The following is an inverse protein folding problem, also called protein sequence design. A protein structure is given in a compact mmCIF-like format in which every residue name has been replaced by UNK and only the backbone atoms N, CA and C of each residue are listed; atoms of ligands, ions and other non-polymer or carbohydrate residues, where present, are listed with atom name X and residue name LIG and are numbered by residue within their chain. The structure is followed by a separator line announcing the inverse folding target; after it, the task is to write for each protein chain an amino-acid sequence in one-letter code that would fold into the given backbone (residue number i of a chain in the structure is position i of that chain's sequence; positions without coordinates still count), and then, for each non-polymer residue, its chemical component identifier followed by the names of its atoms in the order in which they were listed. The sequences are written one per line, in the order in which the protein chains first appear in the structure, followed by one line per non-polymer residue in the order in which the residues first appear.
data_IF_247587284070
#
_entry.id   IF_247587284070
#
_cell.length_a   1.000
_cell.length_b   1.000
_cell.length_c   1.000
_cell.angle_alpha   90.00
_cell.angle_beta   90.00
_cell.angle_gamma   90.00
#
_symmetry.space_group_name_H-M   'P 1'
#
loop_
_entity.id
_entity.type
_entity.pdbx_description
1 polymer ?
#
# COMPACT_ATOMS: atom_id res chain seq x y z
N UNK A 1 12.89 29.92 -6.28
CA UNK A 1 13.56 28.63 -7.21
C UNK A 1 12.68 27.91 -6.88
N UNK A 2 11.27 27.56 -6.45
CA UNK A 2 10.26 26.57 -6.41
C UNK A 2 9.57 26.64 -7.99
N UNK A 3 9.40 27.68 -8.67
CA UNK A 3 8.59 28.22 -10.33
C UNK A 3 9.95 27.40 -10.93
N UNK A 4 10.99 27.68 -10.70
CA UNK A 4 11.83 26.73 -12.06
C UNK A 4 12.24 25.08 -11.85
N UNK A 5 11.47 24.41 -10.45
CA UNK A 5 11.55 22.83 -10.68
C UNK A 5 10.35 22.88 -10.96
N UNK A 6 9.64 23.50 -10.10
CA UNK A 6 7.86 22.50 -9.93
C UNK A 6 6.98 23.15 -11.06
N UNK A 7 7.45 24.35 -12.22
CA UNK A 7 6.46 25.11 -12.95
C UNK A 7 5.01 25.29 -12.56
N UNK A 8 5.03 25.86 -11.34
CA UNK A 8 3.74 26.07 -10.78
C UNK A 8 2.65 27.27 -11.73
N UNK A 9 3.36 27.66 -12.21
CA UNK A 9 2.33 28.86 -13.32
C UNK A 9 1.93 28.16 -14.16
N UNK A 10 2.58 27.40 -14.96
CA UNK A 10 2.82 26.33 -15.68
C UNK A 10 0.99 25.28 -15.47
N UNK A 11 1.00 24.92 -14.53
CA UNK A 11 0.06 24.27 -13.83
C UNK A 11 -1.03 24.96 -13.19
N UNK A 12 -1.09 26.21 -13.58
CA UNK A 12 -2.14 26.98 -13.04
C UNK A 12 -2.33 26.62 -11.18
N UNK A 13 -0.92 26.54 -10.27
CA UNK A 13 -1.33 26.58 -9.09
C UNK A 13 -0.19 26.80 -8.44
N UNK A 14 -0.11 27.14 -7.28
CA UNK A 14 0.60 28.21 -6.24
C UNK A 14 0.96 27.18 -4.75
N UNK A 15 2.04 27.36 -4.07
CA UNK A 15 3.03 26.87 -2.84
C UNK A 15 2.29 25.98 -1.81
N UNK A 16 1.15 27.08 -1.70
CA UNK A 16 0.65 26.66 -0.45
C UNK A 16 -0.95 25.95 -0.80
N UNK A 17 -1.27 25.84 -1.84
CA UNK A 17 -2.39 24.66 -2.73
C UNK A 17 -1.37 23.61 -2.89
N UNK A 18 -0.34 23.14 -2.98
CA UNK A 18 0.92 22.17 -3.44
C UNK A 18 0.89 21.73 -1.89
N UNK A 19 1.44 22.56 -0.90
CA UNK A 19 1.44 22.28 0.25
C UNK A 19 0.25 21.55 1.02
N UNK A 20 -0.66 22.16 0.79
CA UNK A 20 -2.11 21.44 1.49
C UNK A 20 -2.44 20.43 0.45
N UNK A 21 -2.05 20.12 -0.81
CA UNK A 21 -2.19 18.76 -1.32
C UNK A 21 -1.37 18.14 -1.10
N UNK A 22 -0.23 18.22 -1.08
CA UNK A 22 0.76 17.65 -0.65
C UNK A 22 0.62 16.68 1.09
N UNK A 23 0.09 17.30 2.00
CA UNK A 23 -0.66 16.98 3.41
C UNK A 23 -1.75 15.88 3.31
N UNK A 24 -2.41 16.04 2.71
CA UNK A 24 -3.92 15.57 2.17
C UNK A 24 -3.41 14.35 1.66
N UNK A 25 -2.34 14.34 0.74
CA UNK A 25 -2.04 12.96 -0.34
C UNK A 25 -1.37 12.18 1.15
N UNK A 26 -0.65 12.59 1.90
CA UNK A 26 0.15 12.35 2.97
C UNK A 26 -0.51 11.59 4.20
N UNK A 27 -1.96 12.14 4.45
CA UNK A 27 -2.82 11.77 5.18
C UNK A 27 -3.89 10.54 4.78
N UNK A 28 -3.59 10.39 3.13
CA UNK A 28 -4.23 9.15 3.25
C UNK A 28 -3.37 8.15 2.32
N UNK A 29 -2.70 8.20 2.60
CA UNK A 29 -1.44 7.08 2.78
C UNK A 29 -0.93 6.60 4.15
N UNK A 30 -0.45 7.58 5.36
CA UNK A 30 -0.17 7.38 6.44
C UNK A 30 -0.24 5.92 7.42
N UNK A 31 -1.05 5.57 6.81
CA UNK A 31 -2.00 4.25 7.29
C UNK A 31 -0.54 3.11 7.35
N UNK A 32 0.16 3.50 6.28
CA UNK A 32 0.53 2.20 5.62
C UNK A 32 2.22 1.81 6.79
N UNK A 33 2.31 3.10 7.38
CA UNK A 33 3.10 3.03 8.41
C UNK A 33 2.85 2.44 9.54
N UNK A 34 1.55 1.79 9.72
CA UNK A 34 1.47 0.92 10.62
C UNK A 34 1.31 -0.69 10.27
N UNK A 35 0.07 -0.53 9.04
CA UNK A 35 -0.65 -1.70 8.42
C UNK A 35 0.73 -2.38 7.72
N UNK A 36 1.66 -1.93 7.13
CA UNK A 36 2.91 -2.77 6.42
C UNK A 36 3.52 -3.40 7.65
N UNK A 37 4.34 -2.69 8.91
CA UNK A 37 5.07 -3.18 9.62
C UNK A 37 4.30 -4.43 10.67
N UNK A 38 2.46 -4.06 10.71
CA UNK A 38 1.79 -5.32 11.25
C UNK A 38 1.70 -6.69 10.31
N UNK A 39 2.00 -6.01 9.15
CA UNK A 39 2.13 -7.83 8.19
C UNK A 39 3.39 -8.15 8.00
N UNK A 40 4.36 -7.24 8.03
CA UNK A 40 5.67 -7.82 8.32
C UNK A 40 5.99 -8.57 9.49
N UNK A 41 5.20 -8.28 10.62
CA UNK A 41 5.59 -8.33 11.78
C UNK A 41 5.12 -10.08 12.39
N UNK A 42 3.89 -10.34 11.56
CA UNK A 42 2.75 -11.43 11.28
C UNK A 42 3.96 -12.36 10.29
N UNK A 43 4.82 -11.93 9.67
CA UNK A 43 5.88 -12.52 8.94
C UNK A 43 7.18 -13.00 9.71
N UNK A 44 7.42 -12.35 10.93
CA UNK A 44 8.59 -12.88 11.94
C UNK A 44 9.35 -11.54 11.66
N UNK A 45 9.04 -10.54 11.03
CA UNK A 45 10.05 -9.66 10.60
C UNK A 45 10.06 -8.26 12.30
N UNK A 46 10.73 -7.69 12.50
CA UNK A 46 10.78 -7.01 13.14
C UNK A 46 10.19 -5.48 13.06
N UNK A 47 9.17 -5.35 13.62
CA UNK A 47 8.05 -4.11 13.58
C UNK A 47 8.69 -3.05 13.30
N UNK A 48 9.82 -2.43 14.27
CA UNK A 48 10.44 -1.37 14.29
C UNK A 48 11.27 -1.14 13.31
N UNK A 49 12.06 -2.30 12.99
CA UNK A 49 12.76 -1.95 11.78
C UNK A 49 12.16 -1.78 10.38
N UNK A 50 10.90 -2.43 10.20
CA UNK A 50 10.32 -2.41 8.66
C UNK A 50 9.62 -1.04 9.25
N UNK A 51 8.94 -0.62 10.24
CA UNK A 51 8.28 1.14 10.35
C UNK A 51 9.27 2.15 9.81
N UNK A 52 10.56 2.24 10.18
CA UNK A 52 11.55 2.98 9.87
C UNK A 52 12.09 2.89 7.92
N UNK A 53 11.99 1.70 7.87
CA UNK A 53 12.25 1.04 6.48
C UNK A 53 11.18 1.81 5.34
N UNK A 54 10.09 1.27 5.68
CA UNK A 54 9.00 1.52 4.75
C UNK A 54 8.55 3.64 5.04
N UNK A 55 9.08 4.02 6.42
CA UNK A 55 8.80 5.27 6.23
C UNK A 55 10.02 6.07 5.19
N UNK A 56 11.44 5.48 5.29
CA UNK A 56 12.66 6.27 4.68
C UNK A 56 12.36 5.99 3.08
N UNK A 57 11.99 4.70 2.87
CA UNK A 57 11.38 4.50 1.29
C UNK A 57 10.28 5.20 0.47
N UNK A 58 9.21 5.56 1.58
CA UNK A 58 8.50 5.71 0.97
C UNK A 58 8.41 7.29 0.54
N UNK A 59 9.41 8.13 1.83
CA UNK A 59 9.75 9.09 1.55
C UNK A 59 11.07 9.28 0.30
N UNK A 60 11.82 8.81 0.32
CA UNK A 60 12.74 9.30 -0.57
C UNK A 60 12.68 8.74 -1.95
N UNK A 61 11.63 7.60 -2.39
CA UNK A 61 10.91 7.37 -3.56
C UNK A 61 9.64 8.62 -4.00
N UNK A 62 8.96 8.91 -3.13
CA UNK A 62 7.77 10.35 -3.16
C UNK A 62 8.84 11.25 -3.52
N UNK A 63 9.58 11.89 -2.74
CA UNK A 63 10.23 12.75 -3.45
C UNK A 63 11.03 12.53 -4.32
N UNK A 64 11.81 11.49 -4.94
CA UNK A 64 11.96 11.24 -6.25
C UNK A 64 11.24 11.47 -7.07
N UNK A 65 9.71 10.75 -7.21
CA UNK A 65 8.74 11.09 -7.90
C UNK A 65 8.79 12.64 -8.31
N UNK A 66 8.54 13.28 -7.21
CA UNK A 66 7.86 14.37 -7.55
C UNK A 66 9.62 15.22 -8.12
N UNK A 67 10.45 14.89 -7.86
CA UNK A 67 11.36 15.73 -8.15
C UNK A 67 11.62 15.67 -9.74
N UNK A 68 11.28 14.39 -10.61
CA UNK A 68 11.48 14.11 -11.54
C UNK A 68 10.28 14.14 -12.84
N UNK A 69 9.55 13.43 -12.40
CA UNK A 69 8.61 13.31 -12.99
C UNK A 69 7.18 14.86 -13.00
N UNK A 70 7.70 15.97 -12.23
CA UNK A 70 6.47 16.56 -11.39
C UNK A 70 5.15 16.50 -11.53
N UNK A 71 5.12 15.11 -10.96
CA UNK A 71 3.70 14.35 -10.98
C UNK A 71 3.16 14.62 -9.28
N UNK A 72 2.12 14.12 -8.79
CA UNK A 72 1.89 14.52 -7.59
C UNK A 72 1.57 12.69 -7.05
N UNK A 73 2.50 11.77 -7.58
CA UNK A 73 2.04 10.31 -7.29
C UNK A 73 2.70 10.74 -5.67
N UNK A 74 2.19 10.05 -4.65
CA UNK A 74 2.93 9.38 -3.30
C UNK A 74 3.36 8.03 -3.83
N UNK A 75 4.73 7.85 -3.40
CA UNK A 75 4.73 6.25 -3.36
C UNK A 75 5.23 5.57 -2.47
N UNK A 76 4.16 4.45 -2.21
CA UNK A 76 4.33 3.59 -1.18
C UNK A 76 4.27 1.99 -1.40
N UNK A 77 4.16 0.94 -0.31
CA UNK A 77 4.75 -0.40 -0.65
C UNK A 77 3.17 -0.82 -0.84
N UNK A 78 3.39 -2.07 -1.79
CA UNK A 78 2.23 -2.60 -2.67
C UNK A 78 1.75 -3.60 -1.64
N UNK A 79 0.02 -3.20 -0.90
CA UNK A 79 -0.68 -3.97 0.23
C UNK A 79 -0.46 -5.33 -0.09
N UNK A 80 -0.94 -5.40 -1.41
CA UNK A 80 -1.61 -7.06 -2.09
C UNK A 80 -0.88 -7.76 -2.15
N UNK A 81 0.77 -7.63 -2.39
CA UNK A 81 1.88 -8.15 -2.55
C UNK A 81 2.37 -8.56 -1.27
N UNK A 82 2.25 -7.58 -0.17
CA UNK A 82 2.98 -7.53 0.86
C UNK A 82 1.57 -8.62 1.98
N UNK A 83 0.77 -8.70 1.52
CA UNK A 83 -0.49 -9.48 2.12
C UNK A 83 -0.24 -10.94 1.91
N UNK A 84 -0.02 -11.21 0.58
CA UNK A 84 0.05 -12.24 -0.22
C UNK A 84 1.80 -12.88 0.71
N UNK A 85 2.79 -12.22 1.13
CA UNK A 85 3.75 -12.36 1.43
C UNK A 85 3.64 -12.52 2.76
N UNK A 86 3.31 -11.90 3.88
CA UNK A 86 2.90 -12.28 5.21
C UNK A 86 2.28 -13.28 5.26
N UNK A 87 0.86 -13.14 4.81
CA UNK A 87 0.09 -14.23 5.67
C UNK A 87 -0.16 -15.55 4.24
N UNK A 88 -0.01 -15.51 2.74
CA UNK A 88 0.45 -16.63 2.19
C UNK A 88 1.90 -17.53 2.37
N UNK A 89 2.67 -16.85 1.99
CA UNK A 89 4.10 -17.67 1.75
C UNK A 89 4.45 -17.91 3.26
N UNK A 90 4.99 -16.69 4.52
CA UNK A 90 5.54 -16.46 5.57
C UNK A 90 5.04 -16.99 6.90
N UNK A 91 3.70 -16.58 6.95
CA UNK A 91 2.74 -17.35 7.96
C UNK A 91 2.32 -18.90 7.60
N UNK A 92 2.01 -19.13 6.47
CA UNK A 92 1.54 -20.02 5.95
C UNK A 92 2.89 -21.42 5.94
N UNK A 93 4.05 -21.17 6.68
CA UNK A 93 5.22 -21.61 6.44
C UNK A 93 5.61 -22.38 5.43
N UNK A 94 5.39 -21.64 4.00
CA UNK A 94 5.72 -22.16 2.50
C UNK A 94 7.43 -21.35 2.56
N UNK A 95 7.91 -20.51 3.17
CA UNK A 95 9.10 -20.47 2.90
C UNK A 95 9.30 -19.03 3.91
N UNK A 96 10.72 -18.87 4.90
CA UNK A 96 11.19 -17.96 5.40
C UNK A 96 11.54 -16.87 5.17
N UNK A 97 10.86 -15.48 5.51
CA UNK A 97 10.58 -14.60 5.02
C UNK A 97 12.19 -14.11 4.89
N UNK A 98 13.34 -14.18 5.07
CA UNK A 98 14.64 -14.41 4.27
C UNK A 98 14.59 -14.60 2.50
N UNK A 99 13.90 -15.49 2.57
CA UNK A 99 13.94 -16.34 1.24
C UNK A 99 12.71 -15.36 0.46
N UNK A 100 11.67 -15.40 1.36
CA UNK A 100 10.31 -14.75 0.50
C UNK A 100 11.14 -13.03 -0.18
N UNK A 101 11.63 -12.39 1.04
CA UNK A 101 12.53 -11.35 0.59
C UNK A 101 13.32 -11.46 -0.98
N UNK A 102 14.13 -12.30 -1.12
CA UNK A 102 14.50 -12.62 -2.26
C UNK A 102 14.08 -12.96 -3.14
N UNK A 103 12.71 -13.42 -3.44
CA UNK A 103 11.99 -13.86 -4.43
C UNK A 103 11.28 -12.36 -4.98
N UNK A 104 11.22 -11.59 -3.78
CA UNK A 104 10.55 -10.49 -4.12
C UNK A 104 11.62 -9.48 -5.02
N UNK A 105 12.75 -9.46 -4.19
CA UNK A 105 14.36 -8.94 -4.69
C UNK A 105 13.88 -9.18 -6.68
N UNK A 106 13.86 -10.47 -6.49
CA UNK A 106 14.33 -11.49 -8.47
C UNK A 106 13.12 -10.87 -9.29
N UNK A 107 11.77 -10.68 -8.36
CA UNK A 107 11.02 -10.44 -8.82
C UNK A 107 11.19 -8.83 -9.99
N UNK A 108 11.74 -7.85 -8.60
CA UNK A 108 11.88 -6.60 -9.03
C UNK A 108 12.91 -6.18 -10.12
N UNK A 109 14.07 -7.40 -9.50
CA UNK A 109 15.17 -7.19 -10.77
C UNK A 109 14.18 -7.68 -12.20
N UNK A 110 13.09 -8.37 -12.37
CA UNK A 110 12.42 -8.85 -13.77
C UNK A 110 12.09 -7.40 -14.24
N UNK A 111 11.35 -6.87 -13.19
CA UNK A 111 10.32 -5.66 -13.48
C UNK A 111 11.06 -4.57 -14.27
N UNK A 112 12.09 -4.67 -13.37
CA UNK A 112 13.14 -3.16 -13.98
C UNK A 112 13.76 -3.44 -15.34
N UNK A 113 14.40 -5.21 -15.23
CA UNK A 113 14.87 -5.29 -16.76
C UNK A 113 13.75 -5.31 -18.27
N UNK A 114 12.79 -5.79 -18.00
CA UNK A 114 11.74 -5.61 -19.00
C UNK A 114 11.12 -4.21 -19.11
N UNK A 115 11.31 -3.19 -17.68
CA UNK A 115 10.68 -1.57 -17.94
C UNK A 115 11.88 -1.07 -19.05
N UNK A 116 13.16 -1.65 -18.34
CA UNK A 116 14.11 -0.73 -19.41
C UNK A 116 14.13 -1.11 -20.85
N UNK A 117 13.86 -2.56 -21.49
CA UNK A 117 13.63 -3.09 -22.67
C UNK A 117 12.76 -2.62 -23.31
N UNK A 118 11.89 -1.54 -22.65
CA UNK A 118 10.85 -1.50 -23.43
C UNK A 118 9.22 -2.34 -23.47
N UNK A 119 9.48 -3.61 -23.13
CA UNK A 119 9.17 -4.72 -23.12
C UNK A 119 7.29 -4.65 -22.45
N UNK A 120 7.68 -3.96 -21.41
CA UNK A 120 6.49 -3.83 -20.62
C UNK A 120 5.32 -2.94 -21.09
N UNK A 121 5.66 -1.76 -22.12
CA UNK A 121 4.60 -1.32 -23.02
C UNK A 121 3.83 -2.20 -23.98
N UNK A 122 4.99 -3.57 -24.74
CA UNK A 122 3.91 -4.36 -25.26
C UNK A 122 2.82 -5.24 -24.65
N UNK A 123 3.88 -5.88 -23.08
CA UNK A 123 2.63 -6.73 -22.63
C UNK A 123 1.64 -5.41 -21.91
N UNK A 124 1.47 -4.27 -21.94
CA UNK A 124 0.55 -3.53 -21.47
C UNK A 124 -0.72 -3.55 -22.88
N UNK A 125 0.14 -3.05 -23.43
CA UNK A 125 -1.24 -3.09 -24.97
C UNK A 125 -1.68 -4.70 -25.24
N UNK A 126 -0.92 -5.68 -25.24
CA UNK A 126 -1.70 -7.05 -25.40
C UNK A 126 -2.98 -7.20 -24.40
N UNK A 127 -2.89 -6.76 -23.70
CA UNK A 127 -4.30 -7.11 -22.63
C UNK A 127 -5.17 -6.18 -22.69
N UNK A 128 -6.32 -6.73 -22.87
CA UNK A 128 -7.69 -6.29 -22.85
C UNK A 128 -7.75 -5.12 -21.98
N UNK A 129 -8.74 -4.15 -21.78
CA UNK A 129 -9.52 -3.17 -21.04
C UNK A 129 -10.11 -3.65 -19.98
N UNK A 130 -11.16 -4.43 -20.17
CA UNK A 130 -11.91 -5.75 -19.56
C UNK A 130 -11.05 -6.52 -18.71
N UNK A 131 -9.90 -6.56 -19.18
CA UNK A 131 -8.76 -7.66 -17.51
C UNK A 131 -7.97 -6.76 -17.21
N UNK A 132 -7.41 -5.56 -17.93
CA UNK A 132 -7.19 -4.48 -16.73
C UNK A 132 -8.03 -4.14 -15.51
N UNK A 133 -9.58 -3.84 -15.72
CA UNK A 133 -10.40 -3.39 -15.22
C UNK A 133 -10.82 -4.34 -13.94
N UNK A 134 -10.37 -5.80 -14.60
CA UNK A 134 -10.85 -6.91 -13.60
C UNK A 134 -10.15 -7.28 -12.41
N UNK A 135 -9.03 -7.08 -12.94
CA UNK A 135 -7.63 -7.12 -12.13
C UNK A 135 -7.37 -5.90 -10.62
N UNK A 136 -7.96 -4.78 -11.30
CA UNK A 136 -8.11 -3.92 -10.05
C UNK A 136 -9.41 -3.85 -9.16
N UNK A 137 -10.59 -4.52 -9.77
CA UNK A 137 -11.60 -4.81 -8.86
C UNK A 137 -11.38 -6.21 -8.35
N UNK A 138 -10.34 -7.23 -8.57
CA UNK A 138 -10.04 -7.95 -8.13
C UNK A 138 -8.64 -7.77 -6.49
N UNK A 139 -8.01 -7.11 -6.97
CA UNK A 139 -7.45 -6.39 -5.83
C UNK A 139 -8.13 -5.61 -4.89
N UNK A 140 -8.88 -5.02 -5.19
CA UNK A 140 -9.83 -4.11 -4.14
C UNK A 140 -10.36 -5.52 -3.32
N UNK A 141 -11.23 -5.97 -3.93
CA UNK A 141 -11.82 -7.29 -3.09
C UNK A 141 -10.89 -8.32 -2.35
N UNK A 142 -9.87 -8.04 -2.75
CA UNK A 142 -8.07 -8.94 -1.75
C UNK A 142 -7.81 -8.29 -0.51
N UNK A 143 -8.16 -6.47 -0.85
CA UNK A 143 -7.52 -5.71 0.59
C UNK A 143 -8.87 -6.00 1.14
N UNK A 144 -10.00 -6.09 0.59
CA UNK A 144 -11.41 -5.93 1.44
C UNK A 144 -11.58 -7.37 2.26
N UNK A 145 -11.12 -8.25 1.65
CA UNK A 145 -11.39 -9.68 2.49
C UNK A 145 -10.36 -9.94 3.62
N UNK A 146 -8.82 -9.05 3.53
CA UNK A 146 -7.84 -9.03 4.72
C UNK A 146 -8.28 -8.13 5.41
N UNK A 147 -8.97 -6.90 4.99
CA UNK A 147 -9.53 -5.84 6.05
C UNK A 147 -10.74 -6.72 7.14
N UNK A 148 -11.57 -7.28 6.37
CA UNK A 148 -12.46 -7.98 7.14
C UNK A 148 -12.10 -9.07 8.15
N UNK A 149 -11.00 -9.35 7.44
CA UNK A 149 -9.85 -10.96 8.63
C UNK A 149 -9.20 -10.00 9.65
N UNK A 150 -8.67 -9.22 9.26
CA UNK A 150 -7.95 -8.64 10.41
C UNK A 150 -9.16 -7.72 11.50
N UNK A 151 -10.26 -7.52 10.91
CA UNK A 151 -11.30 -6.30 11.58
C UNK A 151 -12.19 -8.08 12.44
N UNK A 152 -12.14 -9.02 12.19
CA UNK A 152 -12.70 -10.16 13.11
C UNK A 152 -13.43 -10.19 12.10
N UNK A 153 -14.08 -9.70 11.53
CA UNK A 153 -15.74 -9.86 11.22
C UNK A 153 -15.73 -10.81 10.10
N UNK A 154 -14.61 -11.78 9.34
CA UNK A 154 -14.18 -12.66 8.69
C UNK A 154 -13.53 -13.83 9.29
N UNK A 155 -13.85 -14.84 9.66
CA UNK A 155 -13.00 -15.87 10.49
C UNK A 155 -12.81 -17.04 8.88
N UNK A 156 -11.61 -17.48 8.72
CA UNK A 156 -11.03 -18.79 7.91
C UNK A 156 -10.46 -19.49 8.51
N UNK A 157 -11.13 -20.70 9.16
CA UNK A 157 -10.80 -21.74 9.54
C UNK A 157 -11.44 -23.21 9.22
N UNK A 158 -10.46 -23.50 7.68
CA UNK A 158 -11.04 -24.36 6.49
C UNK A 158 -12.15 -24.31 6.20
N UNK A 159 -13.33 -22.81 6.43
CA UNK A 159 -14.54 -22.31 5.85
C UNK A 159 -14.40 -20.98 6.20
N UNK A 160 -14.74 -19.88 5.20
CA UNK A 160 -15.46 -18.26 5.22
C UNK A 160 -16.63 -19.05 6.17
N UNK A 161 -16.12 -18.10 7.35
CA UNK A 161 -17.46 -17.58 8.48
C UNK A 161 -17.54 -16.31 8.95
N UNK A 162 -18.59 -16.23 9.24
CA UNK A 162 -19.05 -14.90 10.11
C UNK A 162 -18.14 -14.64 11.23
N UNK A 163 -17.55 -13.72 11.87
CA UNK A 163 -16.75 -13.58 12.85
C UNK A 163 -17.86 -12.94 14.36
N UNK A 164 -17.52 -13.48 15.52
CA UNK A 164 -18.46 -13.30 16.51
C UNK A 164 -18.47 -11.46 16.49
N UNK A 165 -19.73 -11.20 15.81
CA UNK A 165 -20.25 -9.52 16.24
C UNK A 165 -20.10 -8.95 17.68
N UNK A 166 -20.29 -9.71 18.52
CA UNK A 166 -20.58 -9.47 20.38
C UNK A 166 -19.37 -8.67 20.50
N UNK A 167 -17.82 -9.29 19.93
CA UNK A 167 -16.72 -8.71 20.21
C UNK A 167 -16.36 -7.51 19.96
N UNK A 168 -15.59 -6.46 21.06
CA UNK A 168 -15.32 -5.15 21.08
C UNK A 168 -14.60 -4.58 20.06
N UNK A 169 -13.36 -5.85 19.88
CA UNK A 169 -12.69 -5.16 18.34
C UNK A 169 -13.61 -5.70 16.96
N UNK A 170 -14.57 -5.92 16.97
CA UNK A 170 -15.12 -6.49 15.84
C UNK A 170 -16.50 -5.42 15.72
N UNK A 171 -17.20 -4.86 16.84
CA UNK A 171 -17.63 -3.68 17.20
C UNK A 171 -17.01 -2.50 16.63
N UNK A 172 -15.60 -2.15 17.16
CA UNK A 172 -14.70 -1.30 16.97
C UNK A 172 -14.58 -1.37 15.29
N UNK A 173 -14.31 -2.10 14.57
CA UNK A 173 -14.28 -2.29 13.17
C UNK A 173 -14.96 -1.91 12.44
N UNK A 174 -16.44 -2.43 12.80
CA UNK A 174 -17.73 -1.92 11.96
C UNK A 174 -17.70 -0.26 12.43
N UNK A 175 -17.94 0.09 13.45
CA UNK A 175 -17.83 1.54 13.87
C UNK A 175 -17.21 2.49 13.23
N UNK A 176 -15.67 1.86 12.84
CA UNK A 176 -14.61 2.46 12.59
C UNK A 176 -15.19 2.23 10.81
N UNK A 177 -15.48 1.23 9.94
CA UNK A 177 -15.98 1.75 8.74
C UNK A 177 -17.14 2.71 8.14
N UNK A 178 -18.40 2.33 9.11
CA UNK A 178 -19.36 3.08 9.24
C UNK A 178 -19.05 5.14 9.63
N UNK A 179 -18.30 4.85 10.48
CA UNK A 179 -17.62 6.66 10.59
C UNK A 179 -16.80 6.84 9.07
N UNK A 180 -15.86 5.78 8.34
CA UNK A 180 -14.81 5.98 7.75
C UNK A 180 -15.88 6.48 6.33
N UNK A 181 -16.80 5.21 5.87
CA UNK A 181 -18.29 5.99 4.87
C UNK A 181 -19.06 7.61 5.28
N UNK A 182 -19.08 7.23 5.88
CA UNK A 182 -20.01 8.59 6.40
C UNK A 182 -19.01 9.92 6.48
N UNK A 183 -17.58 9.91 6.72
CA UNK A 183 -16.45 11.07 6.73
C UNK A 183 -16.35 11.34 4.71
N UNK A 184 -16.48 10.29 4.18
CA UNK A 184 -16.31 9.90 2.79
C UNK A 184 -17.25 10.60 2.11
N UNK A 185 -18.48 10.29 2.47
CA UNK A 185 -19.50 10.55 1.82
C UNK A 185 -20.05 12.39 1.75
N UNK A 186 -19.41 12.96 2.86
CA UNK A 186 -19.35 14.12 3.86
C UNK A 186 -18.16 14.95 2.06
N UNK A 187 -17.66 14.51 1.78
CA UNK A 187 -16.20 14.70 0.94
C UNK A 187 -15.28 15.48 2.19
N UNK A 188 -15.01 14.96 3.33
CA UNK A 188 -13.95 15.20 3.89
C UNK A 188 -12.46 14.81 3.60
N UNK A 189 -11.75 15.88 3.73
CA UNK A 189 -10.71 15.97 3.17
C UNK A 189 -9.53 14.89 3.82
N UNK A 190 -8.96 14.18 3.99
CA UNK A 190 -8.43 13.27 4.73
C UNK A 190 -9.10 12.38 5.56
N UNK A 191 -10.44 11.93 5.24
CA UNK A 191 -11.40 11.11 6.02
C UNK A 191 -10.73 9.56 6.53
N UNK A 192 -10.15 8.77 5.54
CA UNK A 192 -9.23 8.17 6.01
C UNK A 192 -8.40 7.87 7.46
N UNK A 193 -7.44 8.95 7.29
CA UNK A 193 -6.43 9.55 8.43
C UNK A 193 -7.40 9.96 9.91
N UNK A 194 -8.69 10.66 9.56
CA UNK A 194 -9.53 11.03 10.63
C UNK A 194 -10.11 9.84 11.05
N UNK A 195 -10.74 9.03 10.07
CA UNK A 195 -11.27 7.47 10.54
C UNK A 195 -10.59 6.85 11.32
N UNK A 196 -9.40 6.97 11.11
CA UNK A 196 -7.87 5.79 11.59
C UNK A 196 -7.75 6.65 13.21
N UNK A 197 -7.72 7.74 13.28
CA UNK A 197 -7.55 8.72 14.40
C UNK A 197 -8.67 8.49 15.47
N UNK A 198 -10.22 9.13 14.87
CA UNK A 198 -10.93 8.63 15.60
C UNK A 198 -11.43 7.22 15.98
N UNK A 199 -11.17 6.14 15.06
CA UNK A 199 -11.41 4.31 15.80
C UNK A 199 -10.22 4.31 16.84
N UNK A 200 -8.98 4.61 16.82
CA UNK A 200 -7.74 4.26 17.45
C UNK A 200 -7.69 5.03 18.99
N UNK A 201 -8.84 6.59 18.76
CA UNK A 201 -9.08 6.86 19.98
C UNK A 201 -10.36 6.17 21.10
N UNK A 202 -11.19 5.78 20.18
CA UNK A 202 -12.40 5.15 20.71
C UNK A 202 -11.84 3.78 21.13
N UNK A 203 -11.03 2.93 20.53
CA UNK A 203 -10.42 1.75 21.08
C UNK A 203 -9.62 2.05 22.28
N UNK A 204 -9.44 3.03 22.73
CA UNK A 204 -8.08 3.25 23.82
C UNK A 204 -9.57 2.65 25.21
N UNK A 205 -10.42 3.44 25.28
CA UNK A 205 -11.82 3.12 26.29
C UNK A 205 -12.00 1.17 26.64
N UNK A 206 -12.16 0.93 25.01
CA UNK A 206 -12.52 -0.02 25.06
C UNK A 206 -11.59 -1.32 25.42
N UNK A 207 -10.44 -0.85 25.43
CA UNK A 207 -9.20 -1.81 26.10
C UNK A 207 -8.80 -2.61 24.93
N UNK A 208 -9.05 -2.29 23.48
CA UNK A 208 -8.25 -2.46 22.50
C UNK A 208 -6.75 -1.93 21.72
N UNK A 209 -6.98 -0.61 22.17
CA UNK A 209 -6.20 0.33 21.80
C UNK A 209 -5.18 0.49 22.97
N UNK A 210 -3.90 0.33 22.97
CA UNK A 210 -2.88 0.42 23.76
C UNK A 210 -2.69 1.54 23.77
N UNK A 211 -2.36 2.52 24.65
CA UNK A 211 -1.93 4.04 25.09
C UNK A 211 -0.38 3.66 24.78
N UNK A 212 0.54 3.99 24.19
CA UNK A 212 2.05 3.78 23.91
C UNK A 212 2.60 5.15 25.01
N UNK A 213 3.69 4.40 25.59
CA UNK A 213 4.48 5.10 26.79
C UNK A 213 4.92 6.29 26.91
N UNK A 214 5.58 6.55 25.16
CA UNK A 214 6.49 7.54 24.82
C UNK A 214 5.29 7.67 23.70
N UNK A 215 5.50 8.99 23.55
CA UNK A 215 4.98 9.93 22.70
C UNK A 215 5.94 10.32 21.41
N UNK A 216 6.75 10.04 21.52
CA UNK A 216 8.67 10.43 21.03
C UNK A 216 9.24 9.68 21.87
N UNK A 217 10.32 8.76 20.68
CA UNK A 217 11.27 7.92 20.98
C UNK A 217 12.22 7.95 19.53
N UNK A 218 13.55 7.63 19.64
CA UNK A 218 14.65 7.28 18.77
C UNK A 218 14.13 6.19 18.32
N UNK A 219 14.24 6.28 16.37
CA UNK A 219 14.36 5.64 15.30
C UNK A 219 14.76 4.02 16.15
N UNK A 220 13.94 3.02 15.81
CA UNK A 220 14.53 1.65 15.99
C UNK A 220 15.42 1.22 15.06
N UNK A 221 16.94 0.55 15.59
CA UNK A 221 17.72 -0.18 14.62
C UNK A 221 17.07 -0.65 13.19
N UNK A 222 17.69 -0.68 12.04
CA UNK A 222 16.88 -1.31 11.27
C UNK A 222 17.72 -2.92 10.58
N UNK A 223 18.78 -2.55 11.68
CA UNK A 223 19.98 -3.79 11.42
C UNK A 223 19.11 -5.59 11.08
N UNK A 224 18.24 -5.80 12.24
CA UNK A 224 17.67 -7.08 12.41
C UNK A 224 17.29 -7.51 10.74
N UNK A 225 16.99 -6.49 10.17
CA UNK A 225 15.98 -6.63 8.32
C UNK A 225 17.50 -6.46 7.25
N UNK A 226 17.69 -5.90 7.35
CA UNK A 226 19.18 -4.98 6.33
C UNK A 226 19.75 -5.40 6.21
N UNK A 227 19.83 -6.10 4.68
CA UNK A 227 20.76 -6.92 3.88
C UNK A 227 20.24 -8.91 4.37
N UNK A 228 19.25 -9.09 4.81
CA UNK A 228 18.95 -10.35 5.31
C UNK A 228 17.98 -11.24 4.25
N UNK A 229 18.21 -10.63 3.03
CA UNK A 229 16.94 -11.33 2.09
C UNK A 229 18.16 -12.52 2.03
N UNK A 230 17.77 -13.87 1.17
CA UNK A 230 18.19 -14.95 0.35
C UNK A 230 18.25 -15.43 -0.95
N UNK A 231 18.66 -14.46 -1.33
CA UNK A 231 18.47 -14.77 -2.70
C UNK A 231 18.74 -15.81 -3.18
N UNK A 232 20.56 -16.59 -2.85
CA UNK A 232 20.52 -18.17 -3.26
C UNK A 232 19.67 -18.76 -2.90
N UNK A 233 18.93 -19.07 -1.58
CA UNK A 233 17.32 -19.65 -1.83
C UNK A 233 16.39 -19.38 -2.23
N UNK A 234 16.16 -18.31 -2.79
CA UNK A 234 15.27 -17.76 -3.63
C UNK A 234 15.14 -18.33 -5.04
N UNK A 235 16.27 -18.88 -5.75
CA UNK A 235 16.09 -19.16 -7.16
C UNK A 235 16.04 -20.96 -6.95
N UNK A 236 15.54 -21.27 -6.29
CA UNK A 236 15.35 -22.72 -6.65
C UNK A 236 14.32 -22.58 -7.96
N UNK A 237 14.36 -23.62 -8.23
CA UNK A 237 12.90 -24.17 -9.53
C UNK A 237 11.89 -24.13 -9.07
N UNK A 238 11.59 -24.52 -8.08
CA UNK A 238 10.23 -24.86 -7.25
C UNK A 238 10.00 -23.67 -6.80
N UNK A 239 10.53 -22.59 -7.07
CA UNK A 239 9.97 -21.33 -6.36
C UNK A 239 9.62 -20.10 -7.69
N UNK A 240 9.63 -20.35 -8.73
CA UNK A 240 10.12 -19.48 -9.89
C UNK A 240 8.22 -19.68 -9.90
N UNK A 241 7.39 -20.18 -10.04
CA UNK A 241 5.89 -19.91 -9.76
C UNK A 241 5.48 -18.58 -9.00
N UNK A 242 6.30 -18.20 -7.81
CA UNK A 242 5.50 -17.70 -6.75
C UNK A 242 6.82 -16.77 -7.15
N UNK A 243 7.71 -16.10 -7.65
CA UNK A 243 8.29 -15.50 -8.04
C UNK A 243 7.68 -14.42 -9.44
N UNK A 244 7.26 -15.39 -10.00
CA UNK A 244 6.36 -14.85 -11.24
C UNK A 244 4.60 -14.60 -10.76
N UNK A 245 4.22 -15.11 -9.76
CA UNK A 245 3.16 -14.18 -8.90
C UNK A 245 3.14 -13.04 -8.20
N UNK A 246 4.49 -12.59 -7.79
CA UNK A 246 4.71 -11.39 -7.56
C UNK A 246 5.02 -10.48 -8.42
N UNK A 247 5.75 -10.86 -9.82
CA UNK A 247 5.91 -10.15 -10.83
C UNK A 247 4.55 -9.86 -11.47
N UNK A 248 3.73 -10.55 -11.65
CA UNK A 248 2.60 -10.34 -12.14
C UNK A 248 1.48 -9.57 -11.53
N UNK A 249 2.03 -9.89 -10.26
CA UNK A 249 1.60 -9.06 -9.08
C UNK A 249 1.31 -7.44 -9.15
N UNK A 250 2.76 -7.25 -8.85
CA UNK A 250 3.57 -5.47 -8.89
C UNK A 250 3.39 -5.14 -9.96
N UNK A 251 3.19 -5.81 -11.48
CA UNK A 251 3.65 -5.15 -13.08
C UNK A 251 1.49 -5.10 -12.73
N UNK A 252 0.57 -5.14 -12.50
CA UNK A 252 -1.20 -5.24 -12.54
C UNK A 252 -1.06 -3.94 -11.87
N UNK A 253 -0.49 -4.31 -10.25
CA UNK A 253 -1.04 -3.21 -9.58
C UNK A 253 -0.69 -1.90 -9.52
N UNK A 254 0.82 -1.77 -10.15
CA UNK A 254 1.67 -0.42 -10.56
C UNK A 254 0.72 0.27 -11.61
N UNK A 255 0.59 -0.86 -12.88
CA UNK A 255 -0.59 -0.53 -13.77
C UNK A 255 -2.11 0.19 -13.86
N UNK A 256 -2.77 -0.56 -12.63
CA UNK A 256 -3.97 0.01 -11.81
C UNK A 256 -3.95 0.93 -11.37
N UNK A 257 -2.95 1.38 -10.63
CA UNK A 257 -2.40 2.15 -9.95
C UNK A 257 -2.34 3.64 -10.94
N UNK A 258 -1.31 3.76 -11.48
CA UNK A 258 -1.07 4.79 -12.35
C UNK A 258 -2.27 4.96 -13.79
N UNK A 259 -2.88 4.38 -14.34
CA UNK A 259 -4.17 4.21 -14.38
C UNK A 259 -5.19 4.88 -13.97
N UNK A 260 -5.57 4.44 -13.00
CA UNK A 260 -6.46 4.87 -12.16
C UNK A 260 -6.51 6.48 -11.58
N UNK A 261 -5.37 6.56 -11.25
CA UNK A 261 -4.39 8.17 -10.64
C UNK A 261 -4.95 8.84 -11.93
N UNK A 262 -3.92 8.74 -12.97
CA UNK A 262 -3.93 9.61 -14.27
C UNK A 262 -5.34 9.77 -14.60
N UNK A 263 -6.88 8.70 -14.52
CA UNK A 263 -8.12 9.38 -14.86
C UNK A 263 -8.78 9.77 -13.97
N UNK A 264 -8.54 9.79 -12.51
CA UNK A 264 -8.40 10.92 -11.64
C UNK A 264 -8.36 12.10 -11.68
N UNK A 265 -7.00 12.51 -12.03
CA UNK A 265 -5.99 13.53 -12.61
C UNK A 265 -7.13 14.20 -13.86
N UNK A 266 -7.02 13.84 -14.45
CA UNK A 266 -7.68 14.08 -15.96
C UNK A 266 -9.20 14.17 -15.90
N UNK A 267 -10.34 13.62 -15.18
CA UNK A 267 -11.27 13.75 -14.82
C UNK A 267 -11.80 15.31 -13.58
N UNK A 268 -10.78 15.76 -13.12
CA UNK A 268 -10.78 16.57 -11.72
C UNK A 268 -10.25 17.91 -12.84
N UNK A 269 -9.58 17.25 -13.72
CA UNK A 269 -8.79 18.80 -14.56
C UNK A 269 -9.78 19.39 -16.01
N UNK A 270 -10.54 18.59 -16.03
CA UNK A 270 -11.67 18.73 -17.33
C UNK A 270 -11.10 18.00 -18.61
N UNK A 271 -9.78 17.45 -19.01
CA UNK A 271 -9.27 17.17 -19.74
C UNK A 271 -9.81 16.17 -20.57
N UNK A 272 -10.83 15.40 -19.80
CA UNK A 272 -11.41 14.13 -20.57
C UNK A 272 -13.06 15.32 -20.67
N UNK A 273 -13.19 16.29 -20.65
CA UNK A 273 -14.18 16.77 -21.12
C UNK A 273 -14.56 17.68 -22.56
N UNK A 274 -13.24 17.68 -22.94
CA UNK A 274 -12.97 18.22 -24.43
C UNK A 274 -13.22 17.19 -25.53
N UNK A 275 -12.98 16.18 -25.65
CA UNK A 275 -12.62 15.04 -26.27
C UNK A 275 -14.20 14.35 -26.26
N UNK A 276 -15.36 15.09 -26.71
CA UNK A 276 -16.48 13.81 -27.58
C UNK A 276 -16.65 15.16 -28.84
#
# INVERSE_FOLDING_TARGET
MLEKLFKLKEHNTNPKTEISAGIVTFMTMAYILVVQPSFMGAAGMDVGAVTVVTAILSAIFSLFMGLYTNLPFALAPAMGSNAFFAFTLVAGGVVSWQTGLGMVFISGVIFLLLSVLGLREVIVKLIPKNVKLAIGAAVGFYIVSLGFKNGGIMQVDGSISMGDIKTPAVLLTIMGLCLLVFLMSRKVKGAVFIGIIATTIIGIPMGITQVPETLVSMPPSIEPIFMKLDIMGALKWSFFPLIFTFFVGDFFSTLGTLIGVTVAIMTTTGILSSGT
#
